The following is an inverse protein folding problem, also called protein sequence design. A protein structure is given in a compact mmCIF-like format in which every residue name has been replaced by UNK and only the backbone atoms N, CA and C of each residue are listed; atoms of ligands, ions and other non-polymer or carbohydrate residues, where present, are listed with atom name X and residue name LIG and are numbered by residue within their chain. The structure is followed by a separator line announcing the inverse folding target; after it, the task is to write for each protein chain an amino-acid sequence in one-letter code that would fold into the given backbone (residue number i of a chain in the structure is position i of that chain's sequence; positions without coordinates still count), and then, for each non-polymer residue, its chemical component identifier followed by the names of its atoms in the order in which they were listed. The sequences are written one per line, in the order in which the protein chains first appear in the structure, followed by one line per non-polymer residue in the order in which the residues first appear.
data_IF_361039785049
#
_entry.id   IF_361039785049
#
_cell.length_a   1.000
_cell.length_b   1.000
_cell.length_c   1.000
_cell.angle_alpha   90.00
_cell.angle_beta   90.00
_cell.angle_gamma   90.00
#
_symmetry.space_group_name_H-M   'P 1'
#
loop_
_entity.id
_entity.type
_entity.pdbx_description
1 polymer ?
#
# COMPACT_ATOMS: atom_id res chain seq x y z
N UNK A 1 5.99 -12.75 14.40
CA UNK A 1 5.29 -11.29 15.23
C UNK A 1 4.51 -10.59 13.35
N UNK A 2 3.63 -10.26 13.95
CA UNK A 2 2.55 -9.25 13.16
C UNK A 2 3.34 -7.97 12.12
N UNK A 3 2.92 -7.51 11.36
CA UNK A 3 3.75 -6.62 10.79
C UNK A 3 2.65 -5.54 10.76
N UNK A 4 3.36 -4.08 11.41
CA UNK A 4 2.28 -3.03 10.91
C UNK A 4 2.42 -2.83 9.63
N UNK A 5 1.06 -1.79 9.36
CA UNK A 5 0.87 -1.49 8.18
C UNK A 5 0.67 0.32 8.26
N UNK A 6 1.45 1.05 7.17
CA UNK A 6 1.08 2.07 6.65
C UNK A 6 1.12 2.35 5.07
N UNK A 7 0.33 3.19 5.05
CA UNK A 7 0.00 4.12 3.70
C UNK A 7 0.22 5.13 3.30
N UNK A 8 1.54 6.14 2.47
CA UNK A 8 1.95 7.64 2.78
C UNK A 8 2.13 7.36 1.35
N UNK A 9 0.51 8.49 0.55
CA UNK A 9 0.48 8.51 -0.50
C UNK A 9 -0.15 9.90 -0.70
N UNK A 10 -0.31 10.36 -1.78
CA UNK A 10 -1.42 11.57 -2.41
C UNK A 10 -2.39 11.60 -1.54
N UNK A 11 -2.82 12.72 -0.73
CA UNK A 11 -4.20 12.95 -0.51
C UNK A 11 -5.26 12.85 -1.95
N UNK A 12 -6.14 11.90 -1.30
CA UNK A 12 -6.94 11.39 -0.39
C UNK A 12 -6.89 9.78 -0.53
N UNK A 13 -5.70 9.45 -1.19
CA UNK A 13 -5.40 7.91 -1.32
C UNK A 13 -5.36 6.65 -0.61
N UNK A 14 -4.40 7.58 0.55
CA UNK A 14 -4.12 6.56 1.57
C UNK A 14 -5.26 6.34 2.43
N UNK A 15 -6.03 6.97 2.97
CA UNK A 15 -7.33 7.36 3.90
C UNK A 15 -8.57 6.52 3.23
N UNK A 16 -8.65 6.84 1.35
CA UNK A 16 -9.73 6.04 0.63
C UNK A 16 -9.46 4.53 0.69
N UNK A 17 -8.09 3.95 0.63
CA UNK A 17 -7.63 2.65 0.74
C UNK A 17 -7.82 1.92 1.62
N UNK A 18 -7.77 2.81 2.83
CA UNK A 18 -8.22 2.59 4.18
C UNK A 18 -9.99 2.09 4.32
N UNK A 19 -10.32 3.34 3.94
CA UNK A 19 -11.68 2.85 3.32
C UNK A 19 -12.50 1.95 2.96
N UNK A 20 -11.88 1.94 2.04
CA UNK A 20 -12.21 0.50 0.94
C UNK A 20 -11.26 -0.93 1.67
N UNK A 21 -10.70 -0.71 2.42
CA UNK A 21 -9.90 -2.07 3.19
C UNK A 21 -11.17 -2.42 4.13
N UNK A 22 -11.42 -1.33 4.58
CA UNK A 22 -12.62 -1.37 5.87
C UNK A 22 -13.88 -1.95 5.36
N UNK A 23 -14.27 -1.72 4.52
CA UNK A 23 -15.15 -2.00 3.70
C UNK A 23 -15.38 -3.44 2.94
N UNK A 24 -14.47 -3.84 2.92
CA UNK A 24 -14.24 -5.14 1.99
C UNK A 24 -14.51 -6.36 3.21
N UNK A 25 -13.72 -5.97 4.73
CA UNK A 25 -13.62 -6.71 5.70
C UNK A 25 -14.30 -6.66 6.87
N UNK A 26 -15.54 -5.59 6.52
CA UNK A 26 -16.78 -5.54 7.09
C UNK A 26 -17.22 -6.82 7.52
N UNK A 27 -18.04 -7.63 7.01
CA UNK A 27 -18.05 -8.82 6.99
C UNK A 27 -17.68 -10.02 7.99
N UNK A 28 -16.27 -9.90 7.90
CA UNK A 28 -15.76 -10.72 8.91
C UNK A 28 -16.00 -10.23 10.35
N UNK A 29 -16.34 -8.95 10.45
CA UNK A 29 -15.99 -8.54 11.81
C UNK A 29 -14.84 -8.47 12.59
N UNK A 30 -13.96 -8.32 11.36
CA UNK A 30 -12.58 -8.32 12.13
C UNK A 30 -12.26 -6.68 12.25
N UNK A 31 -11.47 -6.10 13.17
CA UNK A 31 -11.00 -5.02 13.06
C UNK A 31 -9.38 -4.52 12.92
N UNK A 32 -8.65 -5.44 12.33
CA UNK A 32 -7.10 -5.36 11.94
C UNK A 32 -6.97 -3.87 11.01
N UNK A 33 -8.00 -3.91 10.02
CA UNK A 33 -8.01 -2.60 9.53
C UNK A 33 -8.06 -1.37 10.02
N UNK A 34 -8.18 -0.96 11.53
CA UNK A 34 -8.26 -0.13 12.23
C UNK A 34 -6.60 0.47 12.61
N UNK A 35 -6.47 -0.41 12.72
CA UNK A 35 -4.41 -0.49 13.09
C UNK A 35 -3.63 0.14 11.79
N UNK A 36 -4.23 0.68 10.36
CA UNK A 36 -3.41 0.95 9.39
C UNK A 36 -3.34 2.52 9.79
N UNK A 37 -2.19 2.91 9.72
CA UNK A 37 -1.56 4.35 9.97
C UNK A 37 -1.52 4.65 8.19
N UNK A 38 -2.63 5.66 8.40
CA UNK A 38 -2.64 6.46 6.51
C UNK A 38 -2.01 7.83 7.00
N UNK A 39 -1.39 8.56 5.88
CA UNK A 39 -0.88 9.80 5.68
C UNK A 39 -1.16 10.22 4.80
N UNK A 40 -2.23 10.72 4.07
CA UNK A 40 -2.35 11.38 3.53
C UNK A 40 -1.68 13.21 2.96
N UNK A 41 -0.45 12.69 1.84
CA UNK A 41 0.01 13.58 1.34
C UNK A 41 -0.23 14.83 0.74
N UNK A 42 -0.66 15.81 1.29
CA UNK A 42 -0.90 17.32 0.29
C UNK A 42 0.22 17.54 -0.68
N UNK A 43 -0.43 18.63 -1.41
CA UNK A 43 0.02 18.97 -2.61
C UNK A 43 1.12 19.95 -2.54
N UNK A 44 0.93 20.27 -1.37
CA UNK A 44 1.99 21.56 -1.21
C UNK A 44 2.89 21.29 -0.03
N UNK A 45 3.01 19.96 0.10
CA UNK A 45 3.76 19.78 1.47
C UNK A 45 5.14 19.85 1.63
N UNK A 46 5.90 20.29 2.69
CA UNK A 46 7.23 20.18 2.42
C UNK A 46 7.68 19.06 2.80
N UNK A 47 9.17 18.59 2.56
CA UNK A 47 9.73 17.46 2.13
C UNK A 47 9.79 17.70 3.70
N UNK A 48 10.87 18.32 4.76
CA UNK A 48 10.84 17.95 5.73
C UNK A 48 9.78 17.96 6.70
N UNK A 49 8.91 18.57 6.62
CA UNK A 49 7.30 18.42 7.64
C UNK A 49 6.94 16.95 6.98
N UNK A 50 6.82 16.74 5.34
CA UNK A 50 6.00 15.65 5.44
C UNK A 50 7.10 14.20 5.93
N UNK A 51 8.42 14.32 6.16
CA UNK A 51 9.32 13.18 6.87
C UNK A 51 8.82 12.83 8.24
N UNK A 52 8.72 14.36 8.55
CA UNK A 52 8.48 14.68 10.27
C UNK A 52 7.12 13.14 10.37
N UNK A 53 6.53 14.21 9.88
CA UNK A 53 5.04 12.95 9.69
C UNK A 53 5.17 11.99 9.91
N UNK A 54 5.83 11.70 8.71
CA UNK A 54 5.85 9.81 8.04
C UNK A 54 6.53 9.31 9.56
N UNK A 55 7.82 9.88 9.89
CA UNK A 55 8.54 9.46 11.32
C UNK A 55 7.48 9.26 12.43
N UNK A 56 6.87 10.03 12.92
CA UNK A 56 5.70 10.13 13.36
C UNK A 56 4.66 9.29 13.63
N UNK A 57 4.28 8.66 12.25
CA UNK A 57 3.22 7.91 12.06
C UNK A 57 4.01 6.31 12.60
N UNK A 58 5.16 5.70 11.83
CA UNK A 58 5.93 5.08 12.42
C UNK A 58 6.44 5.00 13.91
N UNK A 59 6.78 6.27 14.57
CA UNK A 59 6.78 5.66 15.92
C UNK A 59 5.91 5.25 16.40
N UNK A 60 4.59 5.48 16.39
CA UNK A 60 3.44 4.88 17.24
C UNK A 60 3.13 3.03 17.13
N UNK A 61 3.77 3.05 15.98
CA UNK A 61 3.83 1.01 16.17
C UNK A 61 5.15 0.68 17.50
N UNK A 62 5.21 -0.58 17.74
CA UNK A 62 5.62 -0.89 18.75
C UNK A 62 7.05 -1.15 18.03
N UNK A 63 8.16 -0.46 19.04
CA UNK A 63 9.20 -0.46 18.53
C UNK A 63 10.46 -1.42 17.73
N UNK A 64 9.52 -2.83 18.55
CA UNK A 64 10.23 -4.01 17.78
C UNK A 64 9.25 -4.56 16.78
N UNK A 65 8.66 -3.83 16.25
CA UNK A 65 7.35 -4.26 15.37
C UNK A 65 7.99 -3.62 13.76
N UNK A 66 8.35 -4.96 12.69
CA UNK A 66 8.63 -4.43 11.24
C UNK A 66 7.22 -4.01 10.96
N UNK A 67 7.81 -2.53 9.92
CA UNK A 67 6.40 -1.91 9.47
C UNK A 67 6.72 -1.75 7.93
N UNK A 68 5.53 -2.12 7.32
CA UNK A 68 5.27 -2.50 5.90
C UNK A 68 4.90 -1.39 5.09
N UNK A 69 5.61 -0.42 4.79
CA UNK A 69 5.04 1.39 4.04
C UNK A 69 4.53 0.67 2.53
N UNK A 70 3.12 1.05 2.41
CA UNK A 70 2.72 1.16 1.07
C UNK A 70 2.45 2.86 0.15
N UNK A 71 3.25 2.83 -0.74
CA UNK A 71 3.24 3.87 -1.24
C UNK A 71 2.69 4.02 -2.62
N UNK A 72 2.56 5.16 -3.33
CA UNK A 72 1.28 4.90 -4.93
C UNK A 72 2.85 5.30 -5.97
N UNK A 73 3.27 6.89 -6.49
CA UNK A 73 3.74 6.58 -7.58
C UNK A 73 5.64 6.94 -7.74
N UNK A 74 6.18 5.76 -7.67
CA UNK A 74 7.55 6.27 -7.49
C UNK A 74 8.04 7.24 -8.72
N UNK A 75 8.71 8.15 -7.09
CA UNK A 75 9.33 9.36 -8.02
C UNK A 75 9.01 10.61 -7.23
N UNK A 76 7.40 10.00 -6.97
CA UNK A 76 6.66 11.13 -6.42
C UNK A 76 7.12 11.73 -5.21
N UNK A 77 6.37 12.57 -4.74
CA UNK A 77 6.61 13.37 -2.86
C UNK A 77 6.35 12.22 -1.99
N UNK A 78 5.17 11.24 -2.10
CA UNK A 78 4.76 10.68 -1.07
C UNK A 78 6.01 9.43 -1.14
N UNK A 79 6.35 8.75 -2.16
CA UNK A 79 7.24 7.85 -2.23
C UNK A 79 8.60 8.31 -2.04
N UNK A 80 8.74 9.20 -2.23
CA UNK A 80 10.33 9.75 -1.43
C UNK A 80 10.35 10.09 0.13
N UNK A 81 9.25 10.81 0.44
CA UNK A 81 9.04 10.70 2.00
C UNK A 81 9.39 9.25 2.19
N UNK A 82 8.36 8.16 1.92
CA UNK A 82 8.56 6.91 2.54
C UNK A 82 10.00 6.09 2.52
N UNK A 83 10.46 6.49 0.92
CA UNK A 83 12.14 6.11 1.15
C UNK A 83 13.04 6.19 2.08
N UNK A 84 12.68 7.45 2.58
CA UNK A 84 13.47 8.15 3.47
C UNK A 84 13.28 7.54 4.75
N UNK A 85 12.45 6.62 5.03
CA UNK A 85 12.43 5.80 6.34
C UNK A 85 13.18 4.49 5.88
N UNK A 86 13.93 4.12 5.07
CA UNK A 86 14.55 2.79 5.25
C UNK A 86 16.10 3.16 5.75
N UNK A 87 16.17 4.03 6.44
CA UNK A 87 17.15 4.09 7.62
C UNK A 87 17.14 3.05 8.42
N UNK A 88 16.13 3.34 8.89
CA UNK A 88 15.52 1.70 10.05
C UNK A 88 15.21 0.61 9.42
N UNK A 89 15.45 -0.41 10.03
CA UNK A 89 15.65 -2.13 9.11
C UNK A 89 14.59 -2.47 9.29
N UNK A 90 13.54 -1.74 10.18
CA UNK A 90 12.16 -2.80 10.34
C UNK A 90 11.56 -2.06 9.30
N UNK A 91 11.68 -0.69 8.40
CA UNK A 91 10.65 -0.56 7.94
C UNK A 91 10.58 -1.24 6.22
N UNK A 92 10.06 -1.69 5.39
CA UNK A 92 9.97 -1.87 4.04
C UNK A 92 8.99 -1.38 3.25
N UNK A 93 9.30 -0.65 2.15
CA UNK A 93 8.68 -0.06 0.98
C UNK A 93 8.20 -1.02 0.09
N UNK A 94 6.62 -1.13 -0.65
CA UNK A 94 6.19 -1.08 -1.56
C UNK A 94 5.78 0.24 -2.39
N UNK A 95 6.48 0.55 -3.54
CA UNK A 95 5.76 1.44 -4.58
C UNK A 95 4.64 0.82 -5.69
N UNK A 96 3.37 1.28 -6.15
CA UNK A 96 2.52 1.76 -6.64
C UNK A 96 1.12 0.57 -6.18
N UNK A 97 1.26 1.08 -4.89
CA UNK A 97 -0.26 0.21 -4.15
C UNK A 97 -1.35 0.08 -4.83
N UNK A 98 -1.87 -0.74 -4.91
CA UNK A 98 -3.25 -0.80 -5.22
C UNK A 98 -4.09 -2.00 -4.41
N UNK A 99 -5.28 -2.03 -4.39
CA UNK A 99 -6.24 -2.68 -3.57
C UNK A 99 -5.74 -4.48 -3.60
N UNK A 100 -5.51 -5.16 -4.41
CA UNK A 100 -4.97 -5.69 -4.74
C UNK A 100 -3.56 -6.68 -3.63
N UNK A 101 -2.79 -5.20 -3.54
CA UNK A 101 -1.66 -5.21 -2.79
C UNK A 101 -2.18 -5.12 -1.33
N UNK A 102 -3.14 -4.62 -0.76
CA UNK A 102 -3.34 -4.30 0.58
C UNK A 102 -4.01 -4.91 0.97
N UNK A 103 -4.73 -5.84 0.06
CA UNK A 103 -6.10 -6.91 0.51
C UNK A 103 -5.15 -8.16 1.28
N UNK A 104 -4.22 -8.39 0.14
CA UNK A 104 -3.57 -9.43 0.28
C UNK A 104 -2.61 -9.68 1.74
N UNK A 105 -1.74 -8.55 1.48
CA UNK A 105 -1.09 -7.96 2.98
C UNK A 105 -2.09 -7.92 4.47
N UNK A 106 -3.50 -7.23 4.01
CA UNK A 106 -4.29 -7.59 5.35
C UNK A 106 -4.59 -9.17 5.86
N UNK A 107 -5.08 -9.69 4.80
CA UNK A 107 -4.66 -11.03 4.90
C UNK A 107 -3.90 -12.13 5.44
N UNK A 108 -2.95 -11.78 5.24
CA UNK A 108 -1.87 -12.03 5.78
C UNK A 108 -1.05 -11.50 7.01
N UNK A 109 -1.60 -10.54 7.48
CA UNK A 109 -1.05 -9.68 8.75
C UNK A 109 -0.25 -10.13 9.73
N UNK A 110 -0.38 -11.43 10.12
CA UNK A 110 -0.07 -11.94 11.04
C UNK A 110 1.50 -12.62 10.92
N UNK A 111 1.92 -12.62 9.49
CA UNK A 111 3.12 -13.24 9.01
C UNK A 111 3.78 -11.92 9.35
N UNK A 112 5.61 -12.16 9.05
CA UNK A 112 6.34 -11.39 9.41
C UNK A 112 6.29 -10.18 8.13
N UNK A 113 6.89 -9.05 7.72
CA UNK A 113 6.87 -8.10 6.95
C UNK A 113 7.65 -7.96 5.44
N UNK A 114 8.65 -9.29 5.94
CA UNK A 114 9.56 -9.57 4.58
C UNK A 114 8.59 -10.72 3.93
N UNK A 115 8.10 -11.03 4.69
CA UNK A 115 6.73 -12.09 3.50
C UNK A 115 5.86 -11.86 3.09
N UNK A 116 5.14 -11.01 3.95
CA UNK A 116 3.96 -9.85 3.31
C UNK A 116 4.61 -9.24 1.95
N UNK A 117 5.85 -8.79 1.88
CA UNK A 117 5.98 -7.79 1.12
C UNK A 117 6.24 -8.84 -0.52
N UNK A 118 6.75 -9.82 -0.04
CA UNK A 118 6.92 -10.27 -1.68
C UNK A 118 5.34 -11.18 -2.34
N UNK A 119 4.15 -11.34 -0.90
CA UNK A 119 2.87 -11.72 -1.19
C UNK A 119 2.31 -10.86 -1.83
N UNK A 120 2.29 -9.68 -1.35
CA UNK A 120 1.69 -8.29 -1.82
C UNK A 120 2.20 -8.05 -2.93
N UNK A 121 3.52 -7.90 -3.09
CA UNK A 121 3.87 -7.59 -4.87
C UNK A 121 3.87 -8.11 -5.78
N UNK A 122 3.44 -9.41 -5.57
CA UNK A 122 3.31 -10.84 -6.27
C UNK A 122 1.53 -10.20 -6.51
N UNK A 123 0.87 -10.03 -5.69
CA UNK A 123 -0.71 -9.79 -5.90
C UNK A 123 -0.95 -8.29 -6.64
N UNK A 124 0.02 -7.59 -6.28
CA UNK A 124 0.12 -5.96 -6.73
C UNK A 124 -0.23 -6.09 -8.42
N UNK A 125 1.18 -6.87 -8.88
CA UNK A 125 0.84 -7.66 -10.48
C UNK A 125 0.40 -8.40 -10.73
N UNK A 126 -0.04 -9.57 -10.21
CA UNK A 126 -1.17 -10.34 -10.53
C UNK A 126 -2.91 -9.68 -10.52
N UNK A 127 -2.80 -8.43 -10.34
CA UNK A 127 -3.92 -8.13 -9.62
C UNK A 127 -4.19 -6.77 -11.14
N UNK A 128 -3.85 -6.72 -12.11
CA UNK A 128 -3.99 -6.20 -12.84
C UNK A 128 -4.04 -7.38 -14.41
N UNK A 129 -5.47 -6.76 -15.12
CA UNK A 129 -5.63 -7.74 -16.28
C UNK A 129 -6.40 -6.62 -17.05
N UNK A 130 -6.09 -7.02 -18.51
CA UNK A 130 -6.80 -5.91 -19.47
C UNK A 130 -8.24 -7.06 -19.53
N UNK A 131 -9.34 -6.76 -19.90
CA UNK A 131 -10.35 -7.63 -20.74
C UNK A 131 -11.00 -7.09 -21.66
N UNK A 132 -11.51 -8.12 -22.88
CA UNK A 132 -12.18 -7.07 -24.20
C UNK A 132 -13.15 -7.55 -23.96
N UNK A 133 -14.18 -6.20 -24.80
CA UNK A 133 -15.33 -7.10 -25.49
C UNK A 133 -15.63 -7.99 -25.88
N UNK A 134 -17.02 -8.76 -26.38
CA UNK A 134 -17.10 -9.77 -27.58
C UNK A 134 -16.23 -9.17 -28.42
N UNK A 135 -16.15 -10.23 -29.18
CA UNK A 135 -15.16 -9.75 -30.70
C UNK A 135 -16.42 -9.61 -31.76
N UNK A 136 -16.49 -8.35 -32.02
CA UNK A 136 -17.25 -8.10 -33.62
C UNK A 136 -16.92 -8.95 -34.77
N UNK A 137 -18.25 -8.73 -35.25
CA UNK A 137 -17.66 -9.46 -37.00
C UNK A 137 -16.72 -9.10 -38.09
N UNK A 138 -16.13 -8.46 -36.72
CA UNK A 138 -14.85 -7.61 -37.56
C UNK A 138 -13.49 -8.20 -36.74
N UNK A 139 -12.67 -9.29 -37.50
CA UNK A 139 -11.82 -9.68 -36.09
C UNK A 139 -10.48 -8.37 -36.17
N UNK A 140 -10.31 -8.35 -34.89
CA UNK A 140 -9.37 -8.23 -33.99
C UNK A 140 -8.00 -8.75 -35.14
N UNK A 141 -6.92 -7.39 -36.25
CA UNK A 141 -6.01 -7.72 -36.80
C UNK A 141 -4.88 -7.70 -36.10
N UNK A 142 -4.61 -7.37 -34.53
CA UNK A 142 -3.81 -6.79 -33.50
C UNK A 142 -3.41 -8.22 -32.87
N UNK A 143 -2.36 -8.71 -33.27
CA UNK A 143 -2.49 -10.04 -32.34
C UNK A 143 -1.40 -9.61 -31.13
N UNK A 144 -2.16 -9.64 -30.06
CA UNK A 144 -1.32 -9.14 -28.97
C UNK A 144 -0.55 -10.49 -28.19
N UNK A 145 1.23 -10.32 -28.71
CA UNK A 145 1.91 -10.78 -28.52
C UNK A 145 2.39 -10.32 -27.29
#
# INVERSE_FOLDING_TARGET
MSAGICIIAHEPLASALKSCARHIFSATGETFCDSIAVFDVPCDVDAEQGEAEARRLISNFPANQDVLVFTDVLGATPSNIAHRLLDNPQVRVITGVNLPALITALSHHEECAARIAVIAEGAARGGISTSCGKPSAIKDTVNAD
#
